data_IF_350300023954
#
_entry.id   IF_350300023954
#
_cell.length_a   1.000
_cell.length_b   1.000
_cell.length_c   1.000
_cell.angle_alpha   90.00
_cell.angle_beta   90.00
_cell.angle_gamma   90.00
#
_symmetry.space_group_name_H-M   'P 1'
#
loop_
_entity.id
_entity.type
_entity.pdbx_description
1 polymer ?
#
# COMPACT_ATOMS: atom_id res chain seq x y z
N UNK A 1 30.31 -22.15 6.47
CA UNK A 1 28.51 -22.33 6.57
C UNK A 1 28.31 -23.41 5.42
N UNK A 2 28.63 -24.82 6.45
CA UNK A 2 28.08 -26.01 5.25
C UNK A 2 26.63 -26.55 5.35
N UNK A 3 26.09 -26.65 4.26
CA UNK A 3 24.57 -27.21 3.88
C UNK A 3 24.46 -28.16 5.39
N UNK A 4 23.09 -27.90 6.22
CA UNK A 4 22.93 -28.90 7.17
C UNK A 4 21.74 -29.89 6.21
N UNK A 5 22.80 -31.12 5.69
CA UNK A 5 22.57 -31.88 5.20
C UNK A 5 21.71 -32.75 5.57
N UNK A 6 19.74 -32.35 5.50
CA UNK A 6 18.71 -33.36 6.25
C UNK A 6 18.77 -34.35 5.46
N UNK A 7 19.36 -35.69 6.12
CA UNK A 7 19.08 -37.08 5.50
C UNK A 7 17.81 -37.39 5.58
N UNK A 8 17.20 -37.80 4.50
CA UNK A 8 15.93 -38.59 4.01
C UNK A 8 16.04 -39.68 4.66
N UNK A 9 17.24 -40.25 5.45
CA UNK A 9 17.66 -41.38 6.56
C UNK A 9 17.07 -41.41 7.89
N UNK A 10 15.57 -40.89 8.17
CA UNK A 10 14.90 -42.40 8.99
C UNK A 10 14.85 -43.31 8.72
N UNK A 11 16.36 -44.18 8.50
CA UNK A 11 16.35 -45.33 9.06
C UNK A 11 15.49 -45.62 10.27
N UNK A 12 13.93 -45.72 11.07
CA UNK A 12 13.73 -46.30 11.79
C UNK A 12 14.68 -47.13 12.56
N UNK A 13 15.37 -46.95 12.78
CA UNK A 13 16.44 -48.21 13.53
C UNK A 13 15.94 -48.61 14.34
N UNK A 14 15.69 -50.27 13.61
CA UNK A 14 14.74 -51.23 13.79
C UNK A 14 13.29 -51.46 14.61
N UNK A 15 12.32 -51.07 13.92
CA UNK A 15 11.18 -51.73 14.84
C UNK A 15 11.13 -53.27 15.35
N UNK A 16 11.49 -52.93 16.62
CA UNK A 16 11.73 -54.06 17.73
C UNK A 16 10.06 -54.28 17.69
N UNK A 17 9.25 -55.01 16.98
CA UNK A 17 7.99 -54.39 17.11
C UNK A 17 7.37 -56.05 17.93
N UNK A 18 6.94 -55.65 19.27
CA UNK A 18 6.20 -56.66 20.26
C UNK A 18 6.94 -57.60 20.84
N UNK A 19 7.77 -57.71 22.08
CA UNK A 19 8.29 -58.99 22.59
C UNK A 19 6.91 -59.06 23.53
N UNK A 20 6.49 -59.99 22.84
CA UNK A 20 5.20 -60.83 23.14
C UNK A 20 5.82 -62.32 23.31
N UNK A 21 6.37 -62.29 24.07
CA UNK A 21 6.98 -64.19 24.31
C UNK A 21 6.29 -64.84 23.93
N UNK A 22 7.27 -65.73 23.17
CA UNK A 22 6.60 -66.60 21.71
C UNK A 22 6.29 -67.67 22.98
N UNK A 23 4.65 -68.48 22.99
CA UNK A 23 4.23 -69.69 23.34
C UNK A 23 5.04 -70.38 22.38
N UNK A 24 6.33 -71.56 23.27
CA UNK A 24 7.18 -72.44 22.33
C UNK A 24 6.64 -72.90 21.15
N UNK A 25 5.65 -72.31 20.04
CA UNK A 25 5.87 -72.16 18.67
C UNK A 25 5.07 -71.54 17.37
N UNK A 26 5.53 -70.23 18.05
CA UNK A 26 4.93 -69.24 16.70
C UNK A 26 5.98 -69.35 15.71
N UNK A 27 5.77 -69.82 14.43
CA UNK A 27 6.13 -70.13 13.23
C UNK A 27 5.82 -68.90 12.09
N UNK A 28 5.31 -67.43 12.65
CA UNK A 28 4.27 -66.85 11.91
C UNK A 28 4.45 -65.61 12.66
N UNK A 29 4.80 -64.46 11.74
CA UNK A 29 4.69 -62.99 11.80
C UNK A 29 3.67 -62.25 11.35
N UNK A 30 2.83 -61.85 12.53
CA UNK A 30 1.42 -61.39 12.04
C UNK A 30 1.30 -60.31 11.02
N UNK A 31 0.21 -60.37 10.18
CA UNK A 31 0.12 -59.15 9.13
C UNK A 31 -0.12 -57.61 9.95
N UNK A 32 0.64 -56.76 9.56
CA UNK A 32 0.57 -55.50 10.27
C UNK A 32 0.54 -54.39 9.21
N UNK A 33 -0.18 -53.33 10.00
CA UNK A 33 -0.09 -51.76 8.66
C UNK A 33 0.68 -51.05 8.68
N UNK A 34 1.74 -50.45 8.35
CA UNK A 34 2.64 -49.06 8.26
C UNK A 34 1.77 -48.37 8.71
N UNK A 35 2.59 -47.66 9.91
CA UNK A 35 1.43 -46.26 10.37
C UNK A 35 1.21 -45.13 9.25
N UNK A 36 -0.05 -44.69 8.63
CA UNK A 36 -0.02 -43.83 7.24
C UNK A 36 0.48 -42.46 7.72
N UNK A 37 1.39 -41.75 6.79
CA UNK A 37 2.35 -40.78 6.88
C UNK A 37 1.35 -39.89 5.41
N UNK A 38 0.63 -38.70 5.81
CA UNK A 38 -0.05 -38.27 5.02
C UNK A 38 0.93 -37.19 3.51
N UNK A 39 0.32 -37.16 2.36
CA UNK A 39 1.36 -37.65 1.40
C UNK A 39 2.31 -38.73 0.94
N UNK A 40 2.66 -39.58 1.48
CA UNK A 40 3.52 -40.60 1.10
C UNK A 40 2.98 -41.83 1.09
N UNK A 41 3.42 -42.68 0.56
CA UNK A 41 3.23 -44.74 0.23
C UNK A 41 3.94 -44.78 1.25
N UNK A 42 4.00 -46.06 2.11
CA UNK A 42 4.88 -47.06 2.51
C UNK A 42 5.50 -48.25 1.18
N UNK A 43 6.78 -48.18 0.88
CA UNK A 43 7.65 -49.13 0.51
C UNK A 43 7.96 -50.27 1.31
N UNK A 44 7.67 -51.32 1.71
CA UNK A 44 8.17 -52.25 2.70
C UNK A 44 9.06 -53.53 1.74
N UNK A 45 10.37 -53.58 2.46
CA UNK A 45 11.00 -54.74 2.52
C UNK A 45 11.13 -55.33 3.63
N UNK A 46 11.42 -56.57 3.31
CA UNK A 46 11.11 -58.01 4.34
C UNK A 46 12.36 -58.59 3.46
N UNK A 47 13.39 -58.86 5.16
CA UNK A 47 15.04 -59.33 4.36
C UNK A 47 15.44 -59.47 3.12
N UNK A 48 15.04 -57.44 3.00
CA UNK A 48 15.81 -57.14 1.55
C UNK A 48 14.98 -57.08 0.77
N UNK A 49 13.79 -58.21 0.71
CA UNK A 49 13.20 -58.24 -0.83
C UNK A 49 11.64 -57.44 -0.64
N UNK A 50 11.83 -56.90 -1.60
CA UNK A 50 10.16 -56.00 -1.62
C UNK A 50 9.21 -57.06 -1.40
N UNK A 51 7.85 -56.11 -1.19
CA UNK A 51 6.61 -56.72 -0.38
C UNK A 51 5.62 -55.69 -0.97
N UNK A 52 4.85 -56.44 -1.82
CA UNK A 52 3.58 -56.00 -1.87
C UNK A 52 2.63 -55.68 -0.98
N UNK A 53 1.80 -55.07 -0.32
CA UNK A 53 0.88 -54.55 0.54
C UNK A 53 -0.35 -55.16 -0.32
N UNK A 54 -0.91 -55.68 0.50
CA UNK A 54 -2.52 -56.43 0.68
C UNK A 54 -3.24 -55.87 1.41
N UNK A 55 -4.36 -54.55 1.00
CA UNK A 55 -5.53 -54.19 1.70
C UNK A 55 -4.80 -53.13 2.64
N UNK A 56 -3.53 -52.66 1.99
CA UNK A 56 -2.48 -52.01 3.21
C UNK A 56 -1.46 -52.24 3.95
N UNK A 57 -1.64 -53.28 4.36
CA UNK A 57 -0.86 -54.56 5.11
C UNK A 57 0.27 -54.85 4.26
N UNK A 58 0.93 -55.14 5.62
CA UNK A 58 2.11 -55.75 5.01
C UNK A 58 1.47 -57.49 5.54
N UNK A 59 1.82 -58.68 4.85
CA UNK A 59 0.90 -59.90 4.88
C UNK A 59 1.92 -60.30 5.96
N UNK A 60 1.44 -61.81 6.68
CA UNK A 60 1.95 -62.45 7.76
C UNK A 60 3.23 -63.38 7.07
N UNK A 61 4.07 -63.44 7.90
CA UNK A 61 5.45 -63.76 7.38
C UNK A 61 5.99 -65.16 8.29
N UNK A 62 6.44 -65.93 7.45
CA UNK A 62 6.78 -67.50 8.22
C UNK A 62 8.01 -67.02 8.82
N UNK A 63 8.93 -67.30 10.04
CA UNK A 63 9.81 -67.52 10.29
C UNK A 63 10.74 -68.85 10.24
N UNK A 64 9.91 -69.86 9.41
CA UNK A 64 10.31 -70.84 9.28
C UNK A 64 11.60 -71.30 7.65
N UNK A 65 12.51 -71.63 8.01
CA UNK A 65 13.28 -71.64 6.43
C UNK A 65 13.22 -73.56 6.28
N UNK A 66 12.14 -74.11 6.00
CA UNK A 66 11.54 -75.51 6.13
C UNK A 66 11.12 -75.64 7.35
N UNK A 67 12.55 -76.98 8.23
CA UNK A 67 12.13 -77.21 10.30
C UNK A 67 13.00 -76.55 10.45
N UNK A 68 13.81 -75.27 10.21
CA UNK A 68 14.50 -74.95 11.68
C UNK A 68 14.03 -73.52 11.30
N UNK A 69 13.84 -73.07 12.91
CA UNK A 69 13.07 -71.72 13.42
C UNK A 69 15.03 -70.87 13.07
N UNK A 70 15.32 -70.45 12.16
CA UNK A 70 16.28 -69.60 11.59
C UNK A 70 16.25 -68.43 10.49
N UNK A 71 15.47 -67.23 11.19
CA UNK A 71 15.98 -66.01 10.88
C UNK A 71 15.54 -65.02 11.82
N UNK A 72 15.94 -64.12 11.83
CA UNK A 72 15.77 -62.58 12.15
C UNK A 72 15.17 -62.03 10.95
N UNK A 73 13.72 -61.30 11.31
CA UNK A 73 12.82 -60.99 10.32
C UNK A 73 13.42 -59.20 10.11
N UNK A 74 13.71 -59.14 9.34
CA UNK A 74 14.20 -57.29 9.30
C UNK A 74 12.86 -57.03 8.53
N UNK A 75 12.34 -56.08 9.36
CA UNK A 75 11.56 -55.43 8.13
C UNK A 75 11.62 -53.84 7.87
N UNK A 76 11.91 -53.50 7.16
CA UNK A 76 12.53 -51.94 6.18
C UNK A 76 11.13 -51.47 5.94
N UNK A 77 10.69 -50.13 6.69
CA UNK A 77 9.60 -49.20 6.33
C UNK A 77 10.11 -47.98 5.79
N UNK A 78 10.06 -47.24 4.28
CA UNK A 78 10.52 -46.51 3.84
C UNK A 78 8.94 -45.26 3.31
N UNK A 79 9.12 -44.16 2.78
CA UNK A 79 8.00 -43.58 2.51
C UNK A 79 8.07 -43.22 1.34
N UNK A 80 7.70 -42.92 0.14
CA UNK A 80 7.87 -42.10 -0.49
C UNK A 80 6.64 -41.35 -1.04
N UNK A 81 6.28 -39.99 -2.02
CA UNK A 81 5.65 -39.37 -1.77
C UNK A 81 4.82 -40.10 -2.60
N UNK A 82 3.58 -40.13 -2.55
CA UNK A 82 1.79 -40.62 -3.27
C UNK A 82 2.21 -40.56 -4.67
N UNK A 83 2.16 -38.92 -5.28
CA UNK A 83 2.19 -38.26 -6.36
C UNK A 83 2.96 -37.30 -6.35
N UNK A 84 4.34 -37.68 -7.17
CA UNK A 84 5.57 -36.60 -7.04
C UNK A 84 5.21 -35.92 -8.01
N UNK A 85 4.61 -35.91 -8.98
CA UNK A 85 3.99 -34.72 -9.82
C UNK A 85 3.00 -33.95 -9.48
N UNK A 86 2.53 -33.89 -8.77
CA UNK A 86 1.66 -32.73 -8.17
C UNK A 86 2.03 -31.49 -8.19
N UNK A 87 1.33 -30.54 -8.23
CA UNK A 87 1.64 -29.27 -7.86
C UNK A 87 0.81 -28.91 -6.61
N UNK A 88 1.08 -27.99 -5.87
CA UNK A 88 0.85 -27.92 -4.51
C UNK A 88 0.95 -26.07 -4.57
N UNK A 89 -0.52 -25.87 -4.26
CA UNK A 89 -0.73 -24.47 -3.97
C UNK A 89 -0.31 -23.76 -2.78
N UNK A 90 0.38 -22.81 -2.78
CA UNK A 90 0.25 -21.99 -1.54
C UNK A 90 -0.19 -20.85 -1.87
N UNK A 91 -1.21 -20.55 -1.04
CA UNK A 91 -1.92 -18.91 -1.01
C UNK A 91 -1.35 -18.00 -0.12
N UNK A 92 -0.83 -17.08 -0.35
CA UNK A 92 -0.88 -15.60 0.68
C UNK A 92 -1.78 -15.14 0.59
N UNK A 93 -2.80 -14.82 1.60
CA UNK A 93 -4.00 -14.25 2.11
C UNK A 93 -3.22 -12.51 2.31
N UNK A 94 -3.51 -11.56 2.21
CA UNK A 94 -3.64 -10.21 2.82
C UNK A 94 -4.48 -9.93 4.00
N UNK A 95 -4.63 -9.69 5.19
CA UNK A 95 -5.28 -9.42 6.12
C UNK A 95 -5.28 -7.95 6.49
N UNK A 96 -6.39 -7.57 7.29
CA UNK A 96 -6.20 -6.38 7.61
C UNK A 96 -6.15 -6.36 9.09
N UNK A 97 -6.40 -5.56 10.14
CA UNK A 97 -6.28 -5.44 11.23
C UNK A 97 -7.22 -6.34 12.10
N UNK A 98 -7.91 -6.45 11.29
CA UNK A 98 -9.13 -7.77 12.14
C UNK A 98 -9.29 -8.95 11.65
N UNK A 99 -8.21 -9.26 10.89
CA UNK A 99 -7.73 -10.40 9.92
C UNK A 99 -8.85 -10.94 8.94
N UNK A 100 -9.60 -9.82 8.54
CA UNK A 100 -10.33 -9.81 7.60
C UNK A 100 -9.68 -9.86 5.77
N UNK A 101 -9.68 -11.05 4.92
CA UNK A 101 -8.94 -11.58 4.10
C UNK A 101 -9.49 -10.01 3.36
N UNK A 102 -8.72 -8.89 2.38
CA UNK A 102 -8.42 -8.16 1.76
C UNK A 102 -8.07 -8.87 0.32
N UNK A 103 -7.49 -9.68 0.10
CA UNK A 103 -6.74 -9.87 -1.19
C UNK A 103 -6.07 -11.48 -1.12
N UNK A 104 -5.83 -11.66 -1.98
CA UNK A 104 -4.64 -13.22 -2.54
C UNK A 104 -3.42 -13.09 -3.12
N UNK A 105 -2.63 -13.90 -2.96
CA UNK A 105 -1.79 -14.18 -4.65
C UNK A 105 -1.29 -15.75 -3.59
N UNK A 106 -1.48 -16.55 -5.18
CA UNK A 106 -1.64 -17.80 -5.40
C UNK A 106 0.14 -18.21 -6.00
N UNK A 107 0.83 -18.92 -5.38
CA UNK A 107 2.11 -19.73 -5.80
C UNK A 107 1.82 -21.25 -5.75
N UNK A 108 2.61 -21.67 -7.29
CA UNK A 108 2.72 -23.01 -7.18
C UNK A 108 4.13 -23.67 -7.36
N UNK A 109 4.36 -24.93 -6.41
CA UNK A 109 5.32 -25.77 -6.95
C UNK A 109 5.26 -27.18 -6.96
N UNK A 110 6.46 -27.84 -7.24
CA UNK A 110 6.13 -29.35 -6.54
C UNK A 110 6.12 -29.62 -5.23
N UNK A 111 5.72 -30.87 -4.54
CA UNK A 111 6.08 -31.22 -3.50
C UNK A 111 7.52 -30.98 -3.22
N UNK A 112 7.72 -31.05 -1.63
CA UNK A 112 8.92 -30.39 -0.92
C UNK A 112 9.74 -29.74 -1.13
N UNK A 113 9.38 -28.76 -1.97
CA UNK A 113 9.69 -27.57 -2.64
C UNK A 113 10.49 -26.62 -1.37
N UNK A 114 11.73 -26.70 -0.90
CA UNK A 114 11.88 -25.97 0.01
C UNK A 114 12.85 -24.03 -0.42
N UNK A 115 12.77 -22.91 0.82
CA UNK A 115 12.91 -22.13 0.41
C UNK A 115 12.55 -21.51 -0.91
N UNK A 116 11.87 -21.34 -1.30
CA UNK A 116 11.23 -20.42 -3.09
C UNK A 116 11.02 -19.20 -2.14
N UNK A 117 11.74 -17.92 -2.86
CA UNK A 117 11.62 -16.50 -2.66
C UNK A 117 10.69 -16.50 -3.77
N UNK A 118 9.75 -15.84 -3.41
CA UNK A 118 8.40 -15.39 -4.17
C UNK A 118 8.47 -13.53 -4.06
N UNK A 119 8.19 -12.95 -4.84
CA UNK A 119 8.00 -11.99 -5.13
C UNK A 119 5.79 -11.48 -4.64
N UNK A 120 5.56 -10.96 -3.41
CA UNK A 120 4.13 -10.10 -3.35
C UNK A 120 4.00 -8.99 -3.71
N UNK A 121 2.75 -8.89 -3.46
CA UNK A 121 2.18 -7.05 -4.09
C UNK A 121 1.16 -7.00 -3.04
N UNK A 122 0.70 -5.96 -2.15
CA UNK A 122 -0.11 -5.53 -1.54
C UNK A 122 -1.16 -5.36 -2.63
N UNK A 123 -2.47 -5.23 -2.31
CA UNK A 123 -4.06 -4.94 -3.03
C UNK A 123 -3.56 -3.75 -3.12
N UNK A 124 -4.18 -3.09 -4.23
CA UNK A 124 -4.24 -1.54 -4.89
C UNK A 124 -5.30 -0.71 -3.54
N UNK A 125 -4.24 0.29 -3.07
CA UNK A 125 -4.84 0.68 -1.68
C UNK A 125 -4.10 0.13 -0.29
N UNK A 126 -3.25 -0.82 -0.01
CA UNK A 126 -3.15 -1.43 0.62
C UNK A 126 -1.42 -1.40 1.06
N UNK A 127 -0.73 -1.22 2.22
CA UNK A 127 0.96 -1.27 2.16
C UNK A 127 1.08 -2.37 3.45
N UNK A 128 2.08 -3.35 3.30
CA UNK A 128 2.15 -3.81 3.71
C UNK A 128 2.79 -3.48 5.71
N UNK A 129 2.28 -4.26 6.71
CA UNK A 129 3.08 -3.84 7.89
C UNK A 129 4.31 -4.20 8.57
N UNK A 130 5.34 -3.75 8.56
CA UNK A 130 6.53 -4.29 9.14
C UNK A 130 6.71 -4.89 10.54
N UNK A 131 7.35 -5.65 11.08
CA UNK A 131 7.61 -6.11 12.58
C UNK A 131 7.53 -5.33 13.32
N UNK A 132 7.74 -3.94 13.35
CA UNK A 132 7.32 -2.52 14.00
C UNK A 132 5.93 -2.12 14.01
N UNK A 133 5.36 -2.56 13.31
CA UNK A 133 4.05 -2.72 13.14
C UNK A 133 4.31 -1.06 12.69
N UNK A 134 4.98 -0.88 11.87
CA UNK A 134 4.73 0.38 10.75
C UNK A 134 4.45 0.10 9.12
N UNK A 135 3.85 1.21 8.30
CA UNK A 135 4.16 0.98 7.01
C UNK A 135 5.09 0.46 6.27
N UNK A 136 5.53 -0.39 5.36
CA UNK A 136 6.59 -1.38 4.97
C UNK A 136 6.71 -1.38 3.67
N UNK A 137 5.94 -0.34 2.85
CA UNK A 137 5.42 -0.48 1.12
C UNK A 137 4.59 -1.30 0.81
N UNK A 138 4.43 -1.60 -0.54
CA UNK A 138 3.96 -2.31 -1.09
C UNK A 138 3.97 -3.51 -2.11
N UNK A 139 5.22 -3.39 -1.99
CA UNK A 139 5.93 -5.30 -2.55
C UNK A 139 6.85 -5.43 -1.18
N UNK A 140 6.86 -6.85 -1.28
CA UNK A 140 7.75 -7.80 -0.58
C UNK A 140 7.84 -9.12 -0.96
N UNK A 141 8.72 -9.95 -0.37
CA UNK A 141 9.00 -11.05 -0.67
C UNK A 141 8.59 -12.31 0.85
N UNK A 142 8.45 -12.77 0.51
CA UNK A 142 8.23 -14.28 1.13
C UNK A 142 9.09 -15.81 0.98
N UNK A 143 9.26 -16.36 1.50
CA UNK A 143 9.86 -17.25 1.80
C UNK A 143 8.98 -18.63 2.03
N UNK A 144 8.78 -19.30 0.82
CA UNK A 144 7.68 -20.63 0.95
C UNK A 144 8.38 -21.50 0.64
N UNK A 145 7.63 -22.26 1.74
CA UNK A 145 8.34 -24.08 1.77
C UNK A 145 7.09 -24.95 1.31
N UNK A 146 6.68 -25.60 0.32
CA UNK A 146 5.99 -26.62 -0.69
C UNK A 146 6.06 -27.59 0.38
N UNK A 147 4.77 -28.13 1.33
CA UNK A 147 4.60 -29.56 1.80
C UNK A 147 4.13 -30.32 0.55
N UNK A 148 3.08 -31.62 1.09
CA UNK A 148 2.63 -32.45 -0.04
C UNK A 148 1.23 -31.95 -0.01
N UNK A 149 0.90 -30.81 0.40
CA UNK A 149 -0.41 -30.46 0.68
C UNK A 149 -0.67 -29.07 0.46
N UNK A 150 -1.80 -28.28 -0.06
CA UNK A 150 -2.16 -26.87 -0.52
C UNK A 150 -1.81 -26.26 1.10
N UNK A 151 -1.40 -24.94 1.21
CA UNK A 151 -1.03 -24.27 2.38
C UNK A 151 -1.46 -22.27 1.93
N UNK A 152 -1.43 -21.83 3.28
CA UNK A 152 -1.85 -20.97 3.39
C UNK A 152 -1.02 -20.08 4.12
N UNK A 153 -0.94 -18.67 4.36
CA UNK A 153 -0.15 -17.92 5.02
C UNK A 153 -1.32 -16.34 5.11
N UNK A 154 -0.90 -16.12 6.00
CA UNK A 154 -1.51 -14.73 6.84
C UNK A 154 -0.70 -13.88 6.48
N UNK A 155 -0.56 -12.39 5.76
CA UNK A 155 0.16 -11.04 5.82
C UNK A 155 -0.50 -10.02 6.12
N UNK A 156 -0.15 -9.31 7.00
CA UNK A 156 -0.92 -8.12 7.66
C UNK A 156 -0.74 -6.81 6.08
N UNK A 157 -1.52 -6.24 6.39
CA UNK A 157 -1.33 -5.03 5.27
C UNK A 157 -2.48 -3.65 5.86
N UNK A 158 -2.59 -3.10 6.03
CA UNK A 158 -2.90 -1.53 6.28
C UNK A 158 -3.31 -0.30 5.05
N UNK A 159 -4.32 0.12 5.22
CA UNK A 159 -4.44 1.56 3.88
C UNK A 159 -3.20 2.33 3.81
N UNK A 160 -3.18 2.33 2.42
CA UNK A 160 -2.21 3.15 2.31
C UNK A 160 -2.50 4.54 2.28
N UNK A 161 -1.73 5.25 3.07
CA UNK A 161 -2.65 7.15 3.50
C UNK A 161 -1.11 7.26 2.20
N UNK A 162 -1.23 8.21 1.82
CA UNK A 162 -0.36 9.30 0.81
C UNK A 162 -1.05 10.88 1.32
N UNK A 163 0.74 11.92 1.31
CA UNK A 163 0.52 13.11 1.40
C UNK A 163 0.20 13.77 0.30
N UNK A 164 -0.28 14.80 -0.31
CA UNK A 164 0.05 15.64 -1.62
C UNK A 164 -0.66 16.85 -0.72
N UNK A 165 -0.70 17.74 -1.62
CA UNK A 165 -0.86 19.46 -1.73
C UNK A 165 -2.67 19.56 -2.16
N UNK A 166 -3.51 19.74 -1.34
CA UNK A 166 -4.14 20.84 -2.17
C UNK A 166 -3.97 21.94 -2.40
N UNK A 167 -4.64 22.71 -3.84
CA UNK A 167 -4.22 24.16 -4.19
C UNK A 167 -5.75 24.38 -3.81
N UNK A 168 -5.79 25.44 -3.93
CA UNK A 168 -6.85 26.81 -4.24
C UNK A 168 -6.17 28.02 -4.67
N UNK A 169 -6.78 28.68 -5.64
CA UNK A 169 -6.60 30.13 -6.54
C UNK A 169 -7.61 31.07 -5.36
N UNK A 170 -6.86 31.93 -5.63
CA UNK A 170 -7.64 33.34 -4.92
C UNK A 170 -7.46 34.41 -5.61
N UNK A 171 -8.29 35.01 -6.40
CA UNK A 171 -8.76 35.96 -7.24
C UNK A 171 -9.09 37.43 -6.88
N UNK A 172 -8.24 38.38 -6.61
CA UNK A 172 -8.61 39.99 -6.40
C UNK A 172 -8.70 40.36 -7.95
N UNK A 173 -9.61 40.74 -8.72
CA UNK A 173 -9.96 41.78 -9.75
C UNK A 173 -10.44 43.17 -9.09
N UNK A 174 -9.28 44.17 -9.87
CA UNK A 174 -9.80 45.42 -9.25
C UNK A 174 -10.42 46.29 -10.74
N UNK A 175 -10.98 46.74 -10.76
CA UNK A 175 -11.85 47.03 -11.66
C UNK A 175 -12.06 49.00 -11.49
N UNK A 176 -11.08 49.45 -11.96
CA UNK A 176 -10.90 51.13 -12.22
C UNK A 176 -11.41 51.18 -13.65
N UNK A 177 -12.64 52.74 -12.71
CA UNK A 177 -13.80 54.04 -13.79
C UNK A 177 -12.98 54.86 -13.58
N UNK A 178 -12.20 55.34 -14.81
CA UNK A 178 -11.36 56.92 -15.36
C UNK A 178 -12.90 58.36 -14.79
N UNK A 179 -12.39 59.11 -13.85
CA UNK A 179 -13.41 60.32 -13.69
C UNK A 179 -13.64 60.73 -15.48
N UNK A 180 -15.34 61.68 -15.42
CA UNK A 180 -15.53 62.31 -16.03
C UNK A 180 -14.17 63.31 -17.11
N UNK A 181 -14.12 62.81 -18.29
CA UNK A 181 -12.77 64.28 -19.05
C UNK A 181 -11.33 63.20 -18.89
N UNK A 182 -11.15 62.24 -17.87
CA UNK A 182 -10.15 61.30 -17.79
C UNK A 182 -10.15 60.27 -18.60
N UNK A 183 -9.08 59.32 -19.00
CA UNK A 183 -8.80 58.42 -19.80
C UNK A 183 -7.87 57.21 -19.22
N UNK A 184 -7.35 56.10 -19.29
CA UNK A 184 -6.43 55.22 -19.24
C UNK A 184 -5.65 55.23 -20.62
N UNK A 185 -4.65 55.79 -20.86
CA UNK A 185 -4.03 55.30 -22.47
C UNK A 185 -3.38 53.99 -22.38
N UNK A 186 -3.82 52.94 -23.46
CA UNK A 186 -3.34 51.78 -23.38
C UNK A 186 -1.91 52.01 -24.40
N UNK A 187 -1.19 51.08 -23.62
CA UNK A 187 0.71 51.66 -23.73
C UNK A 187 1.13 50.76 -25.25
N UNK A 188 0.04 50.09 -25.70
CA UNK A 188 0.03 49.19 -27.12
C UNK A 188 -0.60 49.78 -28.17
N UNK A 189 -2.00 49.83 -27.72
CA UNK A 189 -2.67 50.40 -28.99
C UNK A 189 -2.80 51.75 -29.15
N UNK A 190 -2.36 52.56 -28.02
CA UNK A 190 -2.78 54.17 -27.58
C UNK A 190 -4.38 54.46 -27.63
N UNK A 191 -5.02 53.54 -27.36
CA UNK A 191 -6.74 53.10 -27.16
C UNK A 191 -6.76 54.36 -25.93
N UNK A 192 -7.98 55.10 -26.04
CA UNK A 192 -8.46 55.95 -24.42
C UNK A 192 -8.90 55.26 -24.46
N UNK A 193 -9.21 54.21 -22.47
CA UNK A 193 -10.12 53.48 -22.17
C UNK A 193 -10.85 54.32 -20.76
N UNK A 194 -12.18 53.85 -20.68
CA UNK A 194 -12.99 54.84 -19.64
C UNK A 194 -12.37 53.94 -18.24
N UNK A 195 -12.02 52.47 -18.50
CA UNK A 195 -11.78 51.78 -17.41
C UNK A 195 -10.83 50.63 -17.35
N UNK A 196 -10.19 50.14 -16.65
CA UNK A 196 -9.14 49.18 -16.59
C UNK A 196 -9.55 48.29 -15.76
N UNK A 197 -9.09 46.83 -15.87
CA UNK A 197 -9.85 45.76 -15.14
C UNK A 197 -8.35 45.04 -14.81
N UNK A 198 -8.00 44.91 -13.59
CA UNK A 198 -6.74 44.30 -13.44
C UNK A 198 -6.87 42.71 -12.59
N UNK A 199 -7.25 41.59 -13.00
CA UNK A 199 -6.61 40.54 -11.97
C UNK A 199 -5.76 39.75 -11.93
N UNK A 200 -5.22 39.54 -10.34
CA UNK A 200 -4.29 39.62 -9.64
C UNK A 200 -4.76 38.10 -9.14
N UNK A 201 -4.38 36.37 -9.61
CA UNK A 201 -4.27 35.40 -9.08
C UNK A 201 -3.25 34.98 -8.21
N UNK A 202 -3.56 34.63 -6.72
CA UNK A 202 -2.59 33.86 -5.96
C UNK A 202 -3.31 32.88 -5.67
N UNK A 203 -2.21 31.55 -4.92
CA UNK A 203 -2.41 30.47 -4.64
C UNK A 203 -2.01 30.29 -3.33
N UNK A 204 -2.95 29.31 -2.58
CA UNK A 204 -2.51 29.08 -1.72
C UNK A 204 -3.01 27.42 -1.35
N UNK A 205 -2.20 27.15 -0.36
CA UNK A 205 -2.14 25.14 -0.36
C UNK A 205 -2.01 24.29 0.95
N UNK A 206 -2.84 23.57 1.18
CA UNK A 206 -2.58 22.33 2.28
C UNK A 206 -1.92 21.57 2.10
N UNK A 207 -1.78 20.73 3.03
CA UNK A 207 -1.61 19.65 3.31
C UNK A 207 -2.54 18.59 3.36
N UNK A 208 -2.96 17.70 2.83
CA UNK A 208 -4.00 16.37 2.74
C UNK A 208 -3.24 15.22 2.78
N UNK A 209 -4.14 14.41 3.42
CA UNK A 209 -4.09 12.74 3.58
C UNK A 209 -5.01 12.22 2.40
N UNK A 210 -4.76 11.02 1.62
CA UNK A 210 -5.75 10.38 0.90
C UNK A 210 -5.56 8.89 1.18
N UNK A 211 -6.55 8.47 1.98
CA UNK A 211 -6.31 6.99 1.56
C UNK A 211 -7.08 6.39 0.69
N UNK A 212 -5.97 5.84 -0.35
CA UNK A 212 -6.06 4.92 -1.80
C UNK A 212 -7.11 3.98 -1.69
N UNK A 213 -7.35 3.28 -0.56
CA UNK A 213 -8.49 2.31 -0.83
C UNK A 213 -9.97 3.17 -0.63
N UNK A 214 -10.05 3.71 0.41
CA UNK A 214 -11.82 4.61 -0.07
C UNK A 214 -11.60 5.95 -0.79
N UNK A 215 -10.32 6.73 -1.23
CA UNK A 215 -10.60 7.84 -1.84
C UNK A 215 -10.86 8.82 -0.98
N UNK A 216 -11.16 8.67 0.49
CA UNK A 216 -11.16 9.74 1.30
C UNK A 216 -9.97 10.57 1.00
N UNK A 217 -10.33 12.02 1.35
CA UNK A 217 -9.31 12.55 1.43
C UNK A 217 -9.22 13.80 2.71
N UNK A 218 -8.38 13.69 3.79
CA UNK A 218 -8.67 14.46 4.76
C UNK A 218 -7.90 15.57 5.07
N UNK A 219 -8.32 16.53 6.00
CA UNK A 219 -7.15 17.75 5.85
C UNK A 219 -6.11 17.43 6.63
N UNK A 220 -4.92 17.34 6.68
CA UNK A 220 -3.90 17.03 7.72
C UNK A 220 -2.73 18.58 7.92
N UNK A 221 -3.34 19.82 7.45
CA UNK A 221 -2.94 20.85 7.98
C UNK A 221 -3.62 21.69 7.73
N UNK A 222 -3.07 23.20 7.91
CA UNK A 222 -3.83 24.28 7.38
C UNK A 222 -3.93 25.34 6.21
N UNK A 223 -4.60 25.80 5.86
CA UNK A 223 -4.25 26.87 4.75
C UNK A 223 -3.04 27.74 4.84
N UNK A 224 -1.82 27.28 3.55
CA UNK A 224 -0.95 28.52 3.93
C UNK A 224 -0.28 29.16 2.64
N UNK A 225 0.25 30.05 2.34
CA UNK A 225 0.33 31.17 0.91
C UNK A 225 1.15 29.78 0.29
N UNK A 226 1.20 29.57 -1.26
CA UNK A 226 1.83 29.48 -2.36
C UNK A 226 2.80 30.04 -3.32
N UNK A 227 1.89 31.18 -3.38
CA UNK A 227 2.18 32.34 -4.61
C UNK A 227 3.51 32.88 -3.88
N UNK A 228 5.02 32.88 -4.65
CA UNK A 228 6.37 33.58 -4.34
C UNK A 228 6.07 34.91 -5.23
N UNK A 229 6.58 35.66 -4.49
CA UNK A 229 6.65 37.23 -5.22
C UNK A 229 8.04 37.03 -6.09
N UNK A 230 8.31 37.49 -7.69
CA UNK A 230 8.99 37.30 -8.55
C UNK A 230 10.41 38.39 -8.23
N UNK A 231 10.10 38.93 -7.48
CA UNK A 231 11.02 40.23 -7.26
C UNK A 231 12.00 39.93 -5.80
N UNK A 232 11.45 39.32 -4.85
CA UNK A 232 11.98 39.55 -3.50
C UNK A 232 12.42 37.43 -2.94
N UNK A 233 11.46 36.86 -4.24
CA UNK A 233 11.61 35.45 -3.73
C UNK A 233 11.17 35.17 -2.45
N UNK A 234 9.95 35.89 -1.85
CA UNK A 234 9.20 35.54 -1.00
C UNK A 234 7.77 35.00 -1.20
N UNK A 235 7.15 34.51 0.09
CA UNK A 235 5.60 34.13 -0.15
C UNK A 235 4.79 35.29 0.42
N UNK A 236 4.00 35.43 -0.95
CA UNK A 236 3.03 36.49 -0.50
C UNK A 236 1.46 36.10 0.27
N UNK A 237 1.82 36.62 1.26
CA UNK A 237 0.64 36.08 2.34
C UNK A 237 -0.68 36.93 2.14
N UNK A 238 -0.65 38.17 1.14
CA UNK A 238 -1.50 38.94 0.83
C UNK A 238 -1.89 39.43 -0.64
N UNK A 239 -2.75 39.95 -0.99
CA UNK A 239 -2.84 40.63 -2.17
C UNK A 239 -1.89 41.96 -2.13
N UNK A 240 -0.80 42.27 -2.31
CA UNK A 240 -0.23 43.47 -1.80
C UNK A 240 -0.72 44.52 -2.40
N UNK A 241 -0.22 45.83 -1.64
CA UNK A 241 -0.83 47.31 -1.86
C UNK A 241 -0.93 48.16 -3.38
N UNK A 242 -1.58 48.71 -3.39
CA UNK A 242 -1.65 48.58 -5.24
C UNK A 242 -1.86 50.51 -5.08
N UNK A 243 -0.59 51.13 -5.85
CA UNK A 243 -0.95 52.71 -6.02
C UNK A 243 -1.82 52.42 -7.24
N UNK A 244 -2.56 53.75 -7.01
CA UNK A 244 -3.91 53.62 -8.08
C UNK A 244 -3.37 54.75 -9.12
N UNK A 245 -4.06 54.94 -10.24
CA UNK A 245 -3.61 56.37 -10.99
C UNK A 245 -4.23 57.70 -10.33
N UNK A 246 -3.49 58.85 -10.90
CA UNK A 246 -3.82 60.22 -9.82
C UNK A 246 -4.68 60.88 -11.20
N UNK A 247 -5.49 61.34 -11.18
CA UNK A 247 -6.33 62.73 -11.90
C UNK A 247 -6.71 63.80 -10.91
N UNK A 248 -5.94 64.92 -12.05
CA UNK A 248 -6.00 66.23 -11.50
C UNK A 248 -7.44 66.82 -10.53
N UNK A 249 -7.43 67.03 -9.42
CA UNK A 249 -8.73 67.23 -8.84
C UNK A 249 -9.60 66.43 -8.75
N UNK A 250 -9.17 64.97 -8.50
CA UNK A 250 -10.01 64.04 -8.46
C UNK A 250 -9.63 63.21 -6.95
N UNK A 251 -10.05 62.84 -5.85
CA UNK A 251 -10.08 61.42 -5.40
C UNK A 251 -10.20 60.37 -5.41
N UNK A 252 -9.67 59.14 -5.49
CA UNK A 252 -10.41 57.80 -5.78
C UNK A 252 -11.07 57.07 -4.62
N UNK A 253 -12.25 56.46 -4.60
CA UNK A 253 -13.03 55.98 -3.47
C UNK A 253 -13.26 54.69 -4.09
N UNK A 254 -13.45 53.67 -2.79
CA UNK A 254 -13.47 52.39 -3.08
C UNK A 254 -14.82 51.79 -1.64
N UNK A 255 -15.73 51.11 -2.22
CA UNK A 255 -16.52 50.25 -1.46
C UNK A 255 -15.97 49.11 -0.77
N UNK A 256 -14.70 48.80 -0.82
CA UNK A 256 -13.60 47.29 -0.36
C UNK A 256 -12.46 47.72 -0.11
N UNK A 257 -11.73 47.55 0.94
CA UNK A 257 -10.55 48.24 1.84
C UNK A 257 -10.44 49.61 2.01
N UNK A 258 -9.01 50.00 2.20
CA UNK A 258 -9.10 51.57 2.48
C UNK A 258 -8.09 52.26 1.56
N UNK A 259 -8.25 53.11 1.00
CA UNK A 259 -7.35 54.11 0.41
C UNK A 259 -6.34 55.28 1.28
N UNK A 260 -4.95 55.20 0.93
CA UNK A 260 -4.35 56.05 1.75
C UNK A 260 -3.29 56.69 0.96
N UNK A 261 -2.91 57.71 0.81
CA UNK A 261 -1.83 58.26 0.01
C UNK A 261 -2.07 57.73 -1.22
N UNK A 262 -3.00 57.45 -2.26
CA UNK A 262 -3.02 57.36 -3.41
C UNK A 262 -2.94 55.45 -3.37
N UNK A 263 -3.00 54.79 -2.21
CA UNK A 263 -2.81 53.67 -2.85
C UNK A 263 -4.11 52.92 -1.79
N UNK A 264 -4.02 51.40 -2.51
CA UNK A 264 -5.76 50.39 -1.86
C UNK A 264 -4.53 49.70 -0.98
N UNK A 265 -5.54 49.50 0.12
CA UNK A 265 -4.64 48.49 0.89
C UNK A 265 -4.46 46.97 0.54
N UNK A 266 -3.64 46.35 1.39
CA UNK A 266 -3.48 44.80 0.89
C UNK A 266 -4.96 44.10 1.39
N UNK A 267 -4.85 43.09 1.19
CA UNK A 267 -5.88 42.43 1.44
C UNK A 267 -5.37 40.57 1.90
N UNK A 268 -6.06 40.16 2.93
CA UNK A 268 -5.35 38.74 3.53
C UNK A 268 -5.61 37.48 2.19
N UNK A 269 -5.06 36.84 2.10
CA UNK A 269 -5.47 35.52 1.46
C UNK A 269 -6.29 34.62 2.13
N UNK A 270 -5.38 34.79 3.55
CA UNK A 270 -6.20 33.33 4.25
C UNK A 270 -6.97 34.43 5.54
N UNK A 271 -8.63 34.32 5.56
CA UNK A 271 -9.28 34.79 7.08
C UNK A 271 -9.97 34.04 7.50
N UNK A 272 -9.58 33.35 9.18
CA UNK A 272 -10.09 32.33 9.59
C UNK A 272 -10.02 31.45 9.87
N UNK A 273 -8.86 30.78 9.21
CA UNK A 273 -8.11 29.34 8.21
C UNK A 273 -8.46 29.03 7.25
N UNK A 274 -9.24 29.52 6.47
CA UNK A 274 -9.62 29.48 4.84
C UNK A 274 -9.51 30.58 3.84
N UNK A 275 -9.32 30.01 3.02
CA UNK A 275 -8.79 31.14 1.72
C UNK A 275 -10.04 31.79 1.54
N UNK A 276 -9.85 33.01 0.99
CA UNK A 276 -10.85 33.89 1.22
C UNK A 276 -11.83 33.94 -0.31
N UNK A 277 -12.45 34.05 -0.61
CA UNK A 277 -13.63 34.02 -2.05
C UNK A 277 -13.15 35.25 -2.85
N UNK A 278 -12.78 34.57 -3.91
CA UNK A 278 -12.57 35.35 -5.15
C UNK A 278 -13.14 36.68 -4.62
N UNK A 279 -13.07 38.35 -5.22
CA UNK A 279 -13.62 39.32 -5.11
C UNK A 279 -13.02 40.44 -6.27
N UNK A 280 -13.82 41.46 -6.39
CA UNK A 280 -13.82 42.39 -7.18
C UNK A 280 -13.90 43.52 -6.28
N UNK A 281 -12.77 44.48 -6.35
CA UNK A 281 -12.74 46.10 -5.86
C UNK A 281 -12.72 46.62 -6.61
N UNK A 282 -13.94 47.76 -6.58
CA UNK A 282 -14.72 49.28 -7.50
C UNK A 282 -13.79 50.49 -7.05
N UNK A 283 -12.83 50.49 -7.84
CA UNK A 283 -12.34 52.33 -7.65
C UNK A 283 -12.35 53.12 -9.09
N UNK A 284 -13.48 54.25 -8.13
CA UNK A 284 -14.17 55.21 -9.04
C UNK A 284 -13.34 56.48 -8.18
N UNK A 285 -13.80 57.93 -9.03
CA UNK A 285 -13.34 58.77 -8.59
C UNK A 285 -13.93 60.02 -8.85
N UNK A 286 -14.15 60.74 -7.42
CA UNK A 286 -14.79 61.82 -6.77
C UNK A 286 -13.80 63.19 -7.49
N UNK A 287 -14.72 64.12 -7.56
CA UNK A 287 -14.46 65.55 -7.75
C UNK A 287 -13.82 66.04 -6.54
N UNK A 288 -12.97 66.39 -6.34
CA UNK A 288 -12.92 67.44 -4.98
C UNK A 288 -13.31 68.87 -5.15
N UNK A 289 -13.84 69.30 -6.03
CA UNK A 289 -14.58 70.35 -6.59
C UNK A 289 -16.21 70.33 -7.22
N UNK A 290 -17.19 70.31 -6.18
CA UNK A 290 -18.48 69.95 -6.32
C UNK A 290 -18.93 70.73 -7.70
N UNK A 291 -18.28 71.99 -7.87
CA UNK A 291 -19.11 73.03 -8.83
C UNK A 291 -18.41 72.75 -10.72
N UNK A 292 -17.37 71.82 -10.32
CA UNK A 292 -17.01 71.40 -11.60
C UNK A 292 -17.98 70.86 -12.96
N UNK A 293 -18.90 69.84 -12.20
CA UNK A 293 -20.03 69.46 -13.02
C UNK A 293 -21.55 70.25 -13.04
N UNK A 294 -21.41 71.73 -13.37
CA UNK A 294 -22.13 72.44 -13.82
C UNK A 294 -21.24 73.25 -15.23
#
# INVERSE_FOLDING_TARGET
MTAGDYNSWQSVTSFTGIKETPGPAATEFPAFKPTPVEGYTPVVTVNGGAVKLVNGEVPAQSALNGKDLTKDINVNISYKLTNPDATITHTVNYVDADNTKVGSQEFTNKPETKNVVENIQAPKGWIFVGADGKPAGNIGTVIINFGVKDSSQNIPVTHNIVKSYEYKDVTETINITAPEGGDFVDNQTKEHKSSEIIPVKLQVARLVTTDEFTGEVTPAGDWKANTVDDSTKQLLTEFSERSLPTFKGYTPQTDKGTITDGKLSSFPLIKNGQPVQDFTVKITYKSNNPDYGK
#
